data_IF_085714136011
#
_entry.id   IF_085714136011
#
_cell.length_a   1.000
_cell.length_b   1.000
_cell.length_c   1.000
_cell.angle_alpha   90.00
_cell.angle_beta   90.00
_cell.angle_gamma   90.00
#
_symmetry.space_group_name_H-M   'P 1'
#
loop_
_entity.id
_entity.type
_entity.pdbx_description
1 polymer ?
#
# COMPACT_ATOMS: atom_id res chain seq x y z
N UNK A 1 -12.91 -6.07 6.49
CA UNK A 1 -12.54 -7.17 7.92
C UNK A 1 -12.06 -6.32 8.92
N UNK A 2 -12.86 -6.90 10.02
CA UNK A 2 -11.76 -6.25 11.00
C UNK A 2 -11.48 -7.73 12.15
N UNK A 3 -9.64 -7.99 12.08
CA UNK A 3 -9.58 -9.18 12.24
C UNK A 3 -9.43 -9.90 13.73
N UNK A 4 -9.56 -9.01 14.51
CA UNK A 4 -9.35 -9.13 16.35
C UNK A 4 -11.19 -9.17 16.48
N UNK A 5 -11.94 -9.13 15.42
CA UNK A 5 -13.54 -9.00 16.45
C UNK A 5 -13.78 -10.13 16.84
N UNK A 6 -13.46 -11.37 17.15
CA UNK A 6 -13.57 -12.36 18.04
C UNK A 6 -13.63 -11.58 19.67
N UNK A 7 -11.69 -11.68 19.52
CA UNK A 7 -11.52 -10.43 20.87
C UNK A 7 -12.35 -9.23 21.47
N UNK A 8 -12.45 -8.48 20.71
CA UNK A 8 -13.30 -7.30 20.89
C UNK A 8 -14.80 -7.34 21.04
N UNK A 9 -15.25 -8.35 20.13
CA UNK A 9 -16.57 -9.09 21.01
C UNK A 9 -16.47 -9.71 22.28
N UNK A 10 -15.55 -10.17 22.76
CA UNK A 10 -15.72 -11.17 24.04
C UNK A 10 -15.42 -9.58 25.10
N UNK A 11 -14.25 -8.56 25.03
CA UNK A 11 -14.86 -7.38 25.86
C UNK A 11 -15.74 -6.70 25.72
N UNK A 12 -16.62 -6.50 24.43
CA UNK A 12 -17.89 -5.79 24.51
C UNK A 12 -18.70 -6.62 25.45
N UNK A 13 -18.91 -7.46 25.08
CA UNK A 13 -19.76 -8.52 25.78
C UNK A 13 -19.81 -8.46 27.43
N UNK A 14 -18.65 -8.48 27.85
CA UNK A 14 -17.64 -8.11 28.80
C UNK A 14 -17.82 -6.87 29.40
N UNK A 15 -18.32 -5.82 28.54
CA UNK A 15 -18.63 -4.52 29.09
C UNK A 15 -20.42 -4.55 29.10
N UNK A 16 -21.07 -5.33 28.66
CA UNK A 16 -22.79 -5.67 29.12
C UNK A 16 -23.06 -5.49 27.58
N UNK A 17 -22.51 -5.38 26.35
CA UNK A 17 -23.57 -5.50 25.47
C UNK A 17 -24.08 -6.90 24.73
N UNK A 18 -24.54 -6.83 24.17
CA UNK A 18 -25.24 -7.78 23.58
C UNK A 18 -25.34 -8.10 22.21
N UNK A 19 -24.32 -9.15 21.47
CA UNK A 19 -24.18 -9.15 20.10
C UNK A 19 -25.15 -10.40 19.73
N UNK A 20 -25.71 -10.18 18.71
CA UNK A 20 -27.01 -11.08 17.92
C UNK A 20 -25.81 -12.09 16.94
N UNK A 21 -24.80 -11.52 16.15
CA UNK A 21 -24.23 -12.08 15.38
C UNK A 21 -23.18 -12.64 15.58
N UNK A 22 -22.11 -13.54 14.74
CA UNK A 22 -20.55 -13.57 14.40
C UNK A 22 -19.87 -12.65 13.79
N UNK A 23 -20.69 -11.29 13.29
CA UNK A 23 -19.81 -11.36 12.51
C UNK A 23 -18.86 -9.34 12.57
N UNK A 24 -17.91 -9.31 11.94
CA UNK A 24 -16.73 -8.16 12.46
C UNK A 24 -17.78 -7.04 12.07
N UNK A 25 -18.90 -6.68 11.26
CA UNK A 25 -20.04 -5.36 11.41
C UNK A 25 -20.48 -5.47 12.47
N UNK A 26 -21.12 -6.34 13.05
CA UNK A 26 -21.72 -5.94 14.46
C UNK A 26 -20.65 -5.27 15.14
N UNK A 27 -19.84 -6.07 15.64
CA UNK A 27 -18.43 -6.18 16.53
C UNK A 27 -18.30 -4.47 16.07
N UNK A 28 -17.82 -4.07 15.36
CA UNK A 28 -17.66 -2.16 14.87
C UNK A 28 -18.71 -1.64 15.04
N UNK A 29 -20.07 -1.50 15.17
CA UNK A 29 -21.02 -1.20 15.51
C UNK A 29 -20.97 -0.77 16.79
N UNK A 30 -20.86 -2.17 17.62
CA UNK A 30 -20.82 -2.14 19.02
C UNK A 30 -19.45 -1.33 19.86
N UNK A 31 -18.66 -1.38 18.75
CA UNK A 31 -16.95 -0.33 19.38
C UNK A 31 -17.31 0.89 19.42
N UNK A 32 -18.02 0.88 18.04
CA UNK A 32 -18.69 2.76 17.65
C UNK A 32 -19.58 3.12 19.01
N UNK A 33 -20.56 2.45 19.40
CA UNK A 33 -21.58 2.60 20.73
C UNK A 33 -20.92 2.88 22.01
N UNK A 34 -19.75 1.89 22.19
CA UNK A 34 -19.22 1.75 23.24
C UNK A 34 -18.16 2.90 23.43
N UNK A 35 -17.15 3.27 22.58
CA UNK A 35 -15.85 4.32 22.20
C UNK A 35 -15.90 5.50 21.56
N UNK A 36 -17.64 5.61 21.00
CA UNK A 36 -17.53 6.90 20.53
C UNK A 36 -16.54 6.80 19.20
N UNK A 37 -16.02 7.99 18.87
CA UNK A 37 -15.08 8.47 17.58
C UNK A 37 -13.49 7.82 17.93
N UNK A 38 -13.60 7.16 19.28
CA UNK A 38 -12.31 6.59 19.38
C UNK A 38 -12.29 5.27 19.13
N UNK A 39 -13.70 4.42 18.59
CA UNK A 39 -13.28 3.20 18.51
C UNK A 39 -12.60 2.59 17.51
N UNK A 40 -12.29 3.59 16.22
CA UNK A 40 -10.67 2.18 15.42
C UNK A 40 -9.57 2.36 16.15
N UNK A 41 -9.03 2.70 16.68
CA UNK A 41 -8.00 3.05 17.70
C UNK A 41 -7.76 1.10 18.48
N UNK A 42 -8.97 0.38 18.72
CA UNK A 42 -9.65 -0.68 19.09
C UNK A 42 -9.52 -1.62 17.57
N UNK A 43 -9.37 -1.17 16.78
CA UNK A 43 -10.03 -2.31 15.62
C UNK A 43 -8.32 -2.65 15.06
N UNK A 44 -8.56 -4.12 14.65
CA UNK A 44 -6.93 -4.15 13.76
C UNK A 44 -7.66 -4.97 12.36
N UNK A 45 -7.39 -4.69 11.03
CA UNK A 45 -8.06 -5.25 10.17
C UNK A 45 -8.08 -4.12 8.15
N UNK A 46 -8.45 -4.94 7.91
CA UNK A 46 -8.31 -4.29 6.93
C UNK A 46 -10.12 -3.38 6.16
N UNK A 47 -10.66 -2.29 6.68
CA UNK A 47 -11.16 -1.53 6.42
C UNK A 47 -11.78 -0.18 6.00
N UNK A 48 -12.86 0.11 5.22
CA UNK A 48 -13.48 1.13 5.04
C UNK A 48 -14.78 1.39 5.28
N UNK A 49 -15.36 1.97 6.47
CA UNK A 49 -16.25 2.06 7.32
C UNK A 49 -16.84 3.12 6.84
N UNK A 50 -18.17 3.49 7.01
CA UNK A 50 -19.15 4.31 6.70
C UNK A 50 -20.33 4.05 7.91
N UNK A 51 -20.27 5.27 8.82
CA UNK A 51 -21.32 5.09 10.05
C UNK A 51 -22.44 6.06 10.09
N UNK A 52 -23.34 6.56 10.02
CA UNK A 52 -24.75 7.21 10.02
C UNK A 52 -25.01 6.92 11.76
N UNK A 53 -24.40 8.38 12.28
CA UNK A 53 -25.12 7.95 13.42
C UNK A 53 -26.41 9.26 13.97
N UNK A 54 -27.46 8.65 13.08
CA UNK A 54 -28.42 9.34 13.36
C UNK A 54 -29.20 10.16 14.96
N UNK A 55 -28.76 9.68 15.75
CA UNK A 55 -28.35 10.79 17.25
C UNK A 55 -28.10 11.97 16.71
N UNK A 56 -26.79 12.01 16.46
CA UNK A 56 -25.98 13.47 16.19
C UNK A 56 -26.30 14.10 14.68
N UNK A 57 -27.24 13.51 13.90
CA UNK A 57 -27.17 13.78 12.65
C UNK A 57 -25.70 13.63 12.04
N UNK A 58 -24.73 12.53 12.01
CA UNK A 58 -23.67 12.67 11.84
C UNK A 58 -23.34 11.37 10.75
N UNK A 59 -22.34 11.58 9.38
CA UNK A 59 -21.61 10.69 8.96
C UNK A 59 -20.06 10.73 9.56
N UNK A 60 -19.74 9.34 9.74
CA UNK A 60 -18.39 8.96 10.08
C UNK A 60 -18.15 7.98 8.71
N UNK A 61 -17.08 8.56 8.11
CA UNK A 61 -15.84 7.67 7.28
C UNK A 61 -14.49 7.32 7.83
N UNK A 62 -14.39 6.46 8.07
CA UNK A 62 -13.38 5.74 8.44
C UNK A 62 -12.48 4.79 8.02
N UNK A 63 -11.30 5.06 7.61
CA UNK A 63 -10.28 4.07 6.53
C UNK A 63 -8.79 3.57 7.58
N UNK A 64 -9.03 2.16 7.28
CA UNK A 64 -7.91 1.36 8.02
C UNK A 64 -6.56 1.88 8.55
N UNK A 65 -5.57 1.43 8.87
CA UNK A 65 -4.62 2.21 9.94
C UNK A 65 -3.19 1.95 8.25
N UNK A 66 -3.13 1.23 7.37
CA UNK A 66 -2.39 1.43 6.63
C UNK A 66 -2.53 1.75 5.07
N UNK A 67 -5.14 2.07 4.83
CA UNK A 67 -5.75 2.30 3.82
C UNK A 67 -5.66 1.38 3.07
N UNK A 68 -5.38 -0.02 2.99
CA UNK A 68 -5.36 -1.16 2.83
C UNK A 68 -6.90 -1.13 1.87
N UNK A 69 -8.13 -0.80 2.43
CA UNK A 69 -9.34 -0.87 1.73
C UNK A 69 -9.89 0.85 0.82
N UNK A 70 -9.79 0.84 -0.33
CA UNK A 70 -10.05 2.64 -0.97
C UNK A 70 -11.36 2.84 -0.27
N UNK A 71 -11.32 4.10 -0.41
CA UNK A 71 -12.66 4.83 0.68
C UNK A 71 -12.36 6.46 -0.05
N UNK A 72 -13.37 6.78 -1.23
CA UNK A 72 -13.44 7.70 -1.73
C UNK A 72 -14.75 8.70 -1.06
N UNK A 73 -14.48 10.58 -1.51
CA UNK A 73 -15.50 11.13 -0.99
C UNK A 73 -15.27 12.20 -1.69
N UNK A 74 -16.62 13.15 -2.36
CA UNK A 74 -16.51 14.02 -2.96
C UNK A 74 -18.11 14.52 -2.41
N UNK A 75 -18.08 16.16 -2.27
CA UNK A 75 -18.75 16.88 -2.18
C UNK A 75 -19.22 17.23 -3.65
N UNK A 76 -21.10 17.22 -3.23
CA UNK A 76 -22.10 17.66 -4.28
C UNK A 76 -23.01 19.00 -3.79
N UNK A 77 -23.40 19.63 -4.39
CA UNK A 77 -24.66 20.09 -4.04
C UNK A 77 -25.55 19.47 -3.28
N UNK A 78 -25.79 18.43 -3.45
CA UNK A 78 -27.15 17.83 -2.47
C UNK A 78 -26.39 17.26 -1.47
N UNK A 79 -25.27 16.98 -0.63
CA UNK A 79 -24.86 16.42 0.20
C UNK A 79 -23.41 16.13 -0.13
N UNK A 80 -22.84 14.91 0.65
CA UNK A 80 -21.64 14.14 0.29
C UNK A 80 -21.69 12.74 -0.48
N UNK A 81 -21.41 12.17 -1.40
CA UNK A 81 -20.77 10.82 -1.77
C UNK A 81 -19.84 9.94 -1.21
N UNK A 82 -20.16 9.11 -0.52
CA UNK A 82 -18.30 8.10 -1.31
C UNK A 82 -18.63 7.05 -1.59
N UNK A 83 -17.49 5.78 -1.46
CA UNK A 83 -17.58 4.74 -2.01
C UNK A 83 -15.99 3.97 -2.33
N UNK A 84 -16.27 3.29 -2.36
CA UNK A 84 -14.92 2.41 -2.00
C UNK A 84 -14.59 2.33 -3.78
N UNK A 85 -14.93 2.55 -4.57
CA UNK A 85 -14.64 2.79 -6.25
C UNK A 85 -14.74 4.02 -6.63
N UNK A 86 -13.79 4.26 -7.28
CA UNK A 86 -14.02 6.03 -7.99
C UNK A 86 -14.63 5.83 -9.42
N UNK A 87 -14.88 4.73 -10.27
CA UNK A 87 -15.54 4.29 -10.97
C UNK A 87 -17.54 4.47 -10.80
N UNK A 88 -17.94 4.39 -9.43
CA UNK A 88 -19.31 4.40 -8.98
C UNK A 88 -19.35 5.85 -8.34
N UNK A 89 -18.65 6.77 -7.91
CA UNK A 89 -18.48 7.56 -8.01
C UNK A 89 -19.09 8.61 -9.21
N UNK A 90 -18.37 8.41 -9.78
CA UNK A 90 -18.46 9.43 -11.47
C UNK A 90 -20.02 8.89 -11.88
N UNK A 91 -20.36 7.92 -11.42
CA UNK A 91 -21.75 7.86 -12.26
C UNK A 91 -22.71 8.86 -11.04
N UNK A 92 -22.36 9.11 -10.43
CA UNK A 92 -23.27 10.29 -9.89
C UNK A 92 -23.47 11.44 -10.24
N UNK A 93 -24.66 11.72 -10.65
CA UNK A 93 -24.65 13.38 -11.12
C UNK A 93 -23.98 14.41 -10.48
N UNK A 94 -23.56 15.28 -10.79
CA UNK A 94 -22.67 16.70 -10.08
C UNK A 94 -21.34 15.99 -9.36
N UNK A 95 -20.92 14.36 -9.40
CA UNK A 95 -19.25 14.73 -9.17
C UNK A 95 -18.44 14.37 -10.66
N UNK A 96 -17.58 15.36 -10.50
CA UNK A 96 -16.29 15.59 -11.64
C UNK A 96 -15.88 14.86 -12.38
N UNK A 97 -16.02 14.87 -13.73
CA UNK A 97 -15.46 13.72 -14.93
C UNK A 97 -14.13 14.53 -15.13
N UNK A 98 -13.59 15.45 -14.86
CA UNK A 98 -12.28 16.11 -15.26
C UNK A 98 -11.10 15.45 -14.67
N UNK A 99 -10.41 15.13 -15.63
CA UNK A 99 -8.63 14.83 -14.84
C UNK A 99 -8.55 16.14 -14.16
N UNK A 100 -8.12 15.63 -13.00
CA UNK A 100 -7.27 16.52 -12.17
C UNK A 100 -5.66 16.43 -13.02
N UNK A 101 -5.58 17.46 -13.16
CA UNK A 101 -3.80 17.70 -13.90
C UNK A 101 -3.07 17.46 -12.70
N UNK A 102 -3.06 18.39 -11.53
CA UNK A 102 -2.05 18.19 -10.45
C UNK A 102 -1.95 16.59 -9.98
N UNK A 103 -3.24 15.55 -9.59
CA UNK A 103 -2.68 14.37 -9.91
C UNK A 103 -2.23 13.58 -10.53
N UNK A 104 -2.49 14.09 -12.16
CA UNK A 104 -1.71 13.41 -13.13
C UNK A 104 -0.36 13.90 -13.28
N UNK A 105 0.43 15.22 -12.87
CA UNK A 105 1.65 15.14 -12.57
C UNK A 105 2.44 14.36 -11.39
N UNK A 106 1.32 14.36 -10.11
CA UNK A 106 1.88 13.52 -9.17
C UNK A 106 2.46 12.41 -9.44
N UNK A 107 1.12 11.45 -10.40
CA UNK A 107 1.73 10.18 -11.27
C UNK A 107 2.95 10.08 -11.84
N UNK A 108 3.20 11.40 -12.53
CA UNK A 108 4.79 11.13 -13.12
C UNK A 108 5.16 11.41 -12.30
N UNK A 109 5.15 12.06 -11.30
CA UNK A 109 6.70 11.71 -10.31
C UNK A 109 6.95 10.42 -9.83
N UNK A 110 5.76 10.00 -8.94
CA UNK A 110 5.55 9.09 -8.09
C UNK A 110 5.17 7.58 -8.59
N UNK A 111 4.71 7.30 -9.68
CA UNK A 111 4.05 6.12 -10.15
C UNK A 111 2.28 5.77 -9.88
N UNK A 112 2.27 6.77 -8.77
CA UNK A 112 0.40 7.00 -8.31
C UNK A 112 0.15 8.22 -7.63
N UNK A 113 -0.98 8.55 -7.24
CA UNK A 113 -1.73 9.38 -6.95
C UNK A 113 -1.51 9.37 -5.42
N UNK A 114 -0.78 10.78 -4.70
CA UNK A 114 -0.81 10.61 -3.03
C UNK A 114 -2.16 11.32 -3.08
N UNK A 115 -2.43 10.34 -1.94
CA UNK A 115 -3.52 10.97 -0.99
C UNK A 115 -3.29 12.44 -1.01
N UNK A 116 -4.31 13.44 -0.42
CA UNK A 116 -6.23 12.86 -0.54
C UNK A 116 -6.46 13.09 -1.95
N UNK A 117 -5.90 13.71 -3.05
CA UNK A 117 -6.16 13.60 -4.53
C UNK A 117 -6.33 11.97 -4.97
N UNK A 118 -7.42 12.25 -5.71
CA UNK A 118 -7.45 11.22 -7.07
C UNK A 118 -7.03 11.79 -8.41
N UNK A 119 -7.47 11.37 -9.40
CA UNK A 119 -7.04 11.21 -10.82
C UNK A 119 -8.22 11.84 -10.98
N UNK A 120 -9.71 11.81 -10.10
CA UNK A 120 -10.55 12.93 -10.59
C UNK A 120 -10.76 13.98 -9.91
N UNK A 121 -10.98 15.01 -10.24
CA UNK A 121 -10.77 16.38 -10.02
C UNK A 121 -12.57 16.40 -8.73
N UNK A 122 -11.86 16.85 -7.40
CA UNK A 122 -13.35 17.34 -6.47
C UNK A 122 -13.43 16.03 -5.76
N UNK A 123 -13.23 14.95 -6.31
CA UNK A 123 -12.93 13.39 -5.52
C UNK A 123 -11.64 13.36 -4.50
N UNK A 124 -11.42 12.63 -3.66
CA UNK A 124 -10.71 12.83 -2.21
C UNK A 124 -10.81 11.25 -2.06
N UNK A 125 -9.38 10.87 -1.66
CA UNK A 125 -8.64 9.58 -0.60
C UNK A 125 -9.09 10.01 0.29
N UNK A 126 -10.07 9.52 1.71
CA UNK A 126 -9.90 8.86 2.93
C UNK A 126 -8.43 8.79 3.49
N UNK A 127 -7.96 9.85 3.66
CA UNK A 127 -6.58 8.98 4.43
C UNK A 127 -6.17 8.10 5.38
N UNK A 128 -5.10 7.34 5.50
CA UNK A 128 -4.63 6.05 6.58
C UNK A 128 -4.91 6.62 7.73
N UNK A 129 -5.28 5.69 8.05
CA UNK A 129 -5.18 5.83 9.95
C UNK A 129 -6.34 6.96 10.37
N UNK A 130 -7.28 7.62 9.38
CA UNK A 130 -7.83 8.55 9.79
C UNK A 130 -9.42 8.48 9.58
N UNK A 131 -10.43 9.31 9.78
CA UNK A 131 -11.20 9.18 9.49
C UNK A 131 -12.02 10.55 9.48
N UNK A 132 -12.83 10.95 8.07
CA UNK A 132 -13.66 12.06 8.02
C UNK A 132 -15.03 12.35 8.28
N UNK A 133 -15.48 13.15 9.14
CA UNK A 133 -16.55 13.75 9.86
C UNK A 133 -17.35 14.70 9.45
N UNK A 134 -18.97 14.35 8.91
CA UNK A 134 -19.47 15.43 8.14
C UNK A 134 -21.34 15.52 9.23
N UNK A 135 -21.41 16.49 9.45
CA UNK A 135 -22.38 17.13 9.86
C UNK A 135 -22.96 18.55 8.93
N UNK A 136 -24.51 18.22 9.20
CA UNK A 136 -25.45 19.25 8.19
C UNK A 136 -24.59 21.10 9.05
N UNK A 137 -24.71 21.62 8.16
CA UNK A 137 -24.09 23.13 8.63
C UNK A 137 -22.89 22.95 9.21
N UNK A 138 -22.00 22.49 9.21
CA UNK A 138 -20.49 22.47 9.94
C UNK A 138 -19.61 21.98 8.51
N UNK A 139 -18.42 22.38 8.70
CA UNK A 139 -17.02 22.01 8.32
C UNK A 139 -16.81 20.50 8.27
N UNK A 140 -16.25 19.68 7.39
CA UNK A 140 -16.11 18.31 7.97
C UNK A 140 -14.80 18.64 8.56
N UNK A 141 -14.35 17.30 9.44
CA UNK A 141 -13.48 17.21 10.63
C UNK A 141 -12.62 16.05 10.42
N UNK A 142 -11.53 16.12 10.16
CA UNK A 142 -10.76 14.78 9.37
C UNK A 142 -10.22 14.83 11.08
N UNK A 143 -10.57 13.58 11.66
CA UNK A 143 -9.69 13.28 12.69
C UNK A 143 -8.28 11.70 12.04
N UNK A 144 -6.88 11.93 12.69
CA UNK A 144 -6.56 10.54 12.77
C UNK A 144 -6.70 9.94 13.85
N UNK A 145 -6.48 8.67 13.60
CA UNK A 145 -6.38 8.20 15.01
C UNK A 145 -5.55 6.82 15.45
N UNK A 146 -4.72 7.06 13.87
CA UNK A 146 -3.68 6.03 13.95
C UNK A 146 -2.18 6.89 12.67
N UNK A 147 -1.19 6.69 13.10
CA UNK A 147 -0.18 6.54 12.40
C UNK A 147 1.55 6.02 12.52
N UNK A 148 1.69 5.89 11.77
CA UNK A 148 3.39 4.89 11.60
C UNK A 148 4.30 5.99 12.74
N UNK A 149 4.37 5.19 13.19
CA UNK A 149 5.44 5.87 14.12
C UNK A 149 6.62 5.00 14.19
N UNK A 150 7.96 5.89 13.93
CA UNK A 150 9.58 5.45 13.72
C UNK A 150 10.20 5.88 15.02
N UNK A 151 10.20 4.59 16.26
CA UNK A 151 10.81 4.37 17.13
C UNK A 151 11.54 3.32 17.63
N UNK A 152 12.66 3.39 17.06
CA UNK A 152 13.82 2.00 17.20
C UNK A 152 13.62 2.44 19.19
N UNK A 153 13.74 1.18 18.94
CA UNK A 153 14.18 0.54 20.80
C UNK A 153 15.68 -0.34 20.90
N UNK A 154 16.51 0.40 20.65
CA UNK A 154 17.91 -0.41 21.09
C UNK A 154 18.48 -0.61 22.02
N UNK A 155 17.60 -1.00 22.97
CA UNK A 155 17.99 -1.57 24.50
C UNK A 155 17.80 -3.20 24.30
N UNK A 156 16.54 -3.66 23.69
CA UNK A 156 16.36 -5.22 23.32
C UNK A 156 17.66 -5.92 22.44
N UNK A 157 17.75 -6.78 22.71
CA UNK A 157 19.03 -7.98 21.84
C UNK A 157 18.10 -8.64 20.53
N UNK A 158 18.86 -8.69 19.78
CA UNK A 158 17.93 -9.43 18.69
C UNK A 158 17.66 -10.28 18.47
N UNK A 159 17.89 -11.38 19.77
CA UNK A 159 17.32 -12.51 19.73
C UNK A 159 15.31 -12.04 20.51
N UNK A 160 15.38 -11.22 21.52
CA UNK A 160 14.27 -10.70 21.92
C UNK A 160 13.37 -10.45 20.50
N UNK A 161 14.11 -9.26 19.77
CA UNK A 161 13.22 -8.78 18.47
C UNK A 161 12.41 -10.50 17.55
N UNK A 162 13.64 -10.98 17.45
CA UNK A 162 13.21 -12.33 16.73
C UNK A 162 11.39 -12.95 17.29
N UNK A 163 11.85 -13.21 18.94
CA UNK A 163 10.68 -13.80 19.22
C UNK A 163 9.61 -13.37 19.68
N UNK A 164 9.54 -11.91 19.36
CA UNK A 164 8.16 -11.24 19.25
C UNK A 164 7.48 -11.09 18.10
N UNK A 165 8.92 -10.90 16.58
CA UNK A 165 8.42 -11.05 15.05
C UNK A 165 7.53 -12.08 15.01
N UNK A 166 8.43 -13.12 15.40
CA UNK A 166 7.55 -15.12 15.18
C UNK A 166 6.41 -15.19 15.90
N UNK A 167 5.98 -14.12 17.21
CA UNK A 167 4.65 -14.34 18.22
C UNK A 167 4.33 -13.76 17.36
N UNK A 168 4.49 -12.28 16.28
CA UNK A 168 3.08 -11.20 16.25
C UNK A 168 2.82 -11.68 14.38
N UNK A 169 3.96 -12.40 14.23
CA UNK A 169 3.93 -13.03 12.32
C UNK A 169 2.40 -13.67 12.70
N UNK A 170 2.81 -15.12 13.21
CA UNK A 170 1.75 -16.38 13.69
C UNK A 170 0.58 -15.64 14.38
N UNK A 171 0.48 -14.79 14.93
CA UNK A 171 -0.73 -14.36 15.47
C UNK A 171 -1.55 -13.31 14.51
N UNK A 172 -0.97 -12.73 13.40
CA UNK A 172 -1.19 -12.02 11.82
C UNK A 172 -1.71 -13.12 11.53
N UNK A 173 -0.82 -14.29 10.96
CA UNK A 173 -1.67 -14.87 9.87
C UNK A 173 -2.71 -15.87 11.01
N UNK A 174 -2.80 -16.05 12.31
CA UNK A 174 -3.80 -16.82 12.94
C UNK A 174 -4.89 -16.23 12.16
N UNK A 175 -5.20 -15.01 12.76
CA UNK A 175 -5.86 -13.54 12.57
C UNK A 175 -6.78 -13.90 11.15
N UNK A 176 -5.85 -13.92 10.27
CA UNK A 176 -6.03 -14.05 9.03
C UNK A 176 -6.76 -15.45 9.00
N UNK A 177 -6.63 -16.49 9.18
CA UNK A 177 -7.03 -17.81 8.61
C UNK A 177 -8.56 -17.95 9.14
N UNK A 178 -8.50 -16.89 9.91
CA UNK A 178 -10.68 -16.93 10.61
C UNK A 178 -11.27 -16.56 9.32
N UNK A 179 -11.84 -17.64 8.33
CA UNK A 179 -12.12 -17.48 7.03
C UNK A 179 -13.40 -18.88 7.34
N UNK A 180 -14.81 -18.33 6.91
CA UNK A 180 -16.04 -19.48 6.66
C UNK A 180 -15.70 -19.91 5.53
N UNK A 181 -15.05 -19.11 4.38
CA UNK A 181 -14.75 -19.85 3.18
C UNK A 181 -13.50 -20.31 2.96
N UNK A 182 -13.25 -21.24 1.41
CA UNK A 182 -11.98 -21.59 1.62
C UNK A 182 -10.98 -20.69 1.09
N UNK A 183 -9.63 -20.77 1.75
CA UNK A 183 -8.49 -19.92 1.51
C UNK A 183 -7.07 -20.83 0.83
N UNK A 184 -6.53 -19.99 0.59
CA UNK A 184 -5.19 -20.50 -0.12
C UNK A 184 -4.24 -19.37 0.37
N UNK A 185 -3.30 -19.46 -0.80
CA UNK A 185 -2.11 -18.40 -0.73
C UNK A 185 -0.78 -18.37 -2.05
N UNK A 186 -0.86 -16.88 -2.29
CA UNK A 186 0.42 -16.99 -3.12
C UNK A 186 1.23 -17.51 -2.78
N UNK A 187 2.19 -17.93 -3.91
CA UNK A 187 3.69 -18.48 -3.49
C UNK A 187 4.69 -18.00 -4.84
N UNK A 188 5.86 -17.33 -4.79
CA UNK A 188 6.58 -16.88 -5.20
C UNK A 188 8.06 -17.18 -5.10
N UNK A 189 8.10 -18.36 -3.86
CA UNK A 189 9.37 -19.06 -3.46
C UNK A 189 10.57 -18.20 -2.68
N UNK A 190 10.10 -16.52 -2.79
CA UNK A 190 10.11 -16.02 -2.12
C UNK A 190 10.39 -16.08 -0.88
N UNK A 191 11.01 -15.88 0.43
CA UNK A 191 11.08 -15.97 2.06
C UNK A 191 9.62 -15.35 2.69
N UNK A 192 8.79 -14.52 1.88
CA UNK A 192 7.84 -13.73 2.47
C UNK A 192 6.28 -14.19 2.51
N UNK A 193 6.22 -15.60 1.05
CA UNK A 193 5.11 -16.17 0.72
C UNK A 193 5.51 -17.56 1.16
N UNK A 194 6.50 -17.96 1.32
CA UNK A 194 7.12 -19.54 1.92
C UNK A 194 7.10 -19.39 3.68
N UNK A 195 7.11 -18.00 4.05
CA UNK A 195 6.98 -18.09 5.70
C UNK A 195 5.45 -18.08 6.02
N UNK A 196 4.90 -17.41 5.22
CA UNK A 196 3.42 -17.33 5.37
C UNK A 196 2.65 -18.98 5.56
N UNK A 197 2.77 -19.02 3.82
CA UNK A 197 2.64 -20.78 3.89
C UNK A 197 2.70 -21.77 4.63
N UNK A 198 3.93 -21.82 5.39
CA UNK A 198 4.82 -22.75 6.03
C UNK A 198 3.87 -22.16 7.54
N UNK A 199 3.79 -20.81 7.89
CA UNK A 199 2.70 -20.69 9.14
C UNK A 199 1.26 -21.28 9.36
N UNK A 200 0.99 -21.28 7.85
CA UNK A 200 -0.61 -21.28 7.59
C UNK A 200 -0.54 -23.02 7.88
N UNK A 201 0.56 -23.38 7.22
CA UNK A 201 0.28 -25.46 7.36
C UNK A 201 0.66 -25.87 8.63
N UNK A 202 1.06 -24.89 9.59
CA UNK A 202 1.30 -25.43 10.94
C UNK A 202 -0.09 -24.95 11.54
N UNK A 203 -0.13 -24.18 11.58
CA UNK A 203 -1.31 -23.44 12.46
C UNK A 203 -2.63 -24.27 11.87
N UNK A 204 -2.57 -25.34 10.82
CA UNK A 204 -4.22 -25.98 10.09
C UNK A 204 -3.47 -26.78 11.09
N UNK A 205 -2.87 -27.66 11.23
CA UNK A 205 -1.61 -28.77 11.26
C UNK A 205 -1.70 -29.75 10.77
N UNK A 206 -1.56 -29.59 9.45
CA UNK A 206 -1.13 -30.10 7.98
C UNK A 206 -1.57 -29.21 7.02
N UNK A 207 -0.87 -28.95 5.80
CA UNK A 207 -0.91 -28.18 4.33
C UNK A 207 -2.32 -28.91 3.38
N UNK A 208 -2.80 -29.84 3.99
CA UNK A 208 -4.54 -31.10 3.32
C UNK A 208 -5.13 -29.49 2.99
N UNK A 209 -5.90 -29.56 1.93
CA UNK A 209 -6.68 -28.04 1.23
C UNK A 209 -5.93 -27.11 1.76
N UNK A 210 -4.73 -26.60 1.57
CA UNK A 210 -4.06 -25.28 1.58
C UNK A 210 -3.88 -25.36 -0.39
N UNK A 211 -4.58 -24.88 -0.89
CA UNK A 211 -4.23 -24.37 -2.23
C UNK A 211 -3.14 -23.20 -2.27
N UNK A 212 -1.92 -23.57 -3.54
CA UNK A 212 -0.90 -22.40 -3.74
C UNK A 212 -0.91 -22.03 -5.07
N UNK A 213 -0.89 -21.02 -5.20
CA UNK A 213 -0.62 -20.36 -6.65
C UNK A 213 0.45 -19.72 -6.61
N UNK A 214 1.15 -19.92 -7.95
CA UNK A 214 2.12 -18.80 -8.81
C UNK A 214 2.02 -18.53 -10.17
N UNK A 215 2.28 -17.41 -10.40
CA UNK A 215 2.04 -16.70 -11.73
C UNK A 215 3.34 -16.44 -12.50
N UNK A 216 3.18 -16.67 -13.77
CA UNK A 216 4.51 -16.03 -14.61
C UNK A 216 3.70 -15.78 -16.19
N UNK A 217 4.70 -15.36 -16.96
CA UNK A 217 4.59 -15.18 -18.27
C UNK A 217 5.58 -15.90 -19.26
N UNK A 218 4.81 -16.32 -20.04
CA UNK A 218 5.53 -16.83 -21.22
C UNK A 218 6.03 -15.95 -22.51
N UNK A 219 7.15 -14.70 -22.08
CA UNK A 219 7.99 -14.47 -22.71
C UNK A 219 9.47 -14.23 -22.50
N UNK A 220 10.11 -14.56 -24.33
CA UNK A 220 11.52 -14.93 -23.68
C UNK A 220 12.01 -13.49 -23.16
N UNK A 221 12.86 -14.48 -21.85
CA UNK A 221 13.85 -13.15 -20.76
C UNK A 221 13.33 -13.08 -19.89
N UNK A 222 11.87 -13.32 -19.57
CA UNK A 222 11.23 -13.66 -18.67
C UNK A 222 11.54 -14.42 -17.47
N UNK A 223 11.69 -13.87 -15.93
CA UNK A 223 11.97 -14.63 -14.65
C UNK A 223 10.91 -15.32 -14.09
N UNK A 224 10.49 -16.43 -14.07
CA UNK A 224 9.29 -17.27 -13.62
C UNK A 224 10.22 -17.63 -12.46
N UNK A 225 8.88 -17.63 -11.27
CA UNK A 225 9.90 -18.61 -9.58
C UNK A 225 9.68 -20.01 -9.77
N UNK A 226 8.63 -20.65 -10.83
CA UNK A 226 7.88 -21.80 -10.82
C UNK A 226 8.63 -23.10 -9.82
N UNK A 227 10.04 -22.74 -9.84
CA UNK A 227 10.97 -23.65 -9.66
C UNK A 227 11.23 -23.73 -8.28
N UNK A 228 11.33 -22.50 -7.54
CA UNK A 228 11.50 -22.45 -6.37
C UNK A 228 9.70 -22.31 -5.52
N UNK A 229 8.88 -21.83 -6.14
CA UNK A 229 7.67 -22.30 -5.76
C UNK A 229 6.99 -23.66 -5.63
N UNK A 230 7.80 -24.07 -6.50
CA UNK A 230 7.20 -25.96 -6.44
C UNK A 230 7.95 -26.39 -5.43
N UNK A 231 9.18 -26.06 -5.37
CA UNK A 231 10.33 -26.89 -4.25
C UNK A 231 9.64 -26.78 -2.59
N UNK A 232 9.02 -25.57 -2.71
CA UNK A 232 8.39 -25.09 -1.36
C UNK A 232 7.10 -25.71 -1.06
N UNK A 233 6.20 -25.93 -1.69
CA UNK A 233 4.73 -26.35 -2.21
C UNK A 233 5.56 -28.26 -2.23
N UNK A 234 5.80 -28.79 -2.59
CA UNK A 234 6.36 -30.42 -2.51
C UNK A 234 7.07 -30.57 -0.79
N UNK A 235 7.32 -29.21 -0.23
CA UNK A 235 8.24 -29.36 0.91
C UNK A 235 7.11 -28.98 1.67
N UNK A 236 5.94 -28.68 1.95
CA UNK A 236 5.39 -28.51 2.80
C UNK A 236 4.19 -28.92 2.36
N UNK A 237 3.67 -30.03 1.49
CA UNK A 237 2.37 -30.72 0.55
C UNK A 237 1.71 -30.13 0.61
N UNK A 238 1.60 -28.88 -0.04
CA UNK A 238 0.53 -28.01 -0.41
C UNK A 238 -0.31 -28.48 -2.44
N UNK A 239 -1.17 -28.03 -2.19
CA UNK A 239 -2.06 -28.10 -3.25
C UNK A 239 -1.30 -27.16 -4.43
N UNK A 240 -0.28 -27.48 -5.38
CA UNK A 240 0.24 -26.09 -5.79
C UNK A 240 -0.35 -25.93 -7.79
N UNK A 241 -0.57 -24.81 -7.58
CA UNK A 241 -0.90 -24.31 -9.36
C UNK A 241 -0.06 -23.09 -9.53
N UNK A 242 0.51 -23.41 -11.00
CA UNK A 242 1.55 -22.85 -12.13
C UNK A 242 0.15 -22.14 -12.96
N UNK A 243 0.23 -20.64 -12.89
CA UNK A 243 -0.43 -20.11 -14.12
C UNK A 243 0.61 -19.69 -14.95
N UNK A 244 0.68 -19.78 -16.43
CA UNK A 244 1.19 -19.20 -17.43
C UNK A 244 0.63 -18.24 -18.35
N UNK A 245 1.25 -17.49 -18.33
CA UNK A 245 0.26 -16.15 -18.97
C UNK A 245 1.19 -15.55 -20.19
N UNK A 246 0.50 -15.81 -21.44
CA UNK A 246 0.96 -15.44 -22.71
C UNK A 246 0.70 -13.78 -23.07
N UNK A 247 1.93 -13.23 -23.92
CA UNK A 247 1.86 -11.89 -23.35
C UNK A 247 0.39 -11.11 -24.04
N UNK A 248 -0.36 -11.57 -24.55
CA UNK A 248 -2.12 -11.17 -24.87
C UNK A 248 -2.28 -10.86 -23.67
N UNK A 249 -2.39 -12.20 -22.91
CA UNK A 249 -3.22 -12.62 -21.85
C UNK A 249 -2.74 -11.46 -20.73
N UNK A 250 -1.44 -10.90 -20.55
CA UNK A 250 -1.06 -10.20 -19.91
C UNK A 250 -1.88 -9.00 -20.05
N UNK A 251 -1.10 -8.56 -20.96
CA UNK A 251 -1.73 -7.15 -22.00
C UNK A 251 -3.47 -7.37 -21.39
N UNK A 252 -4.77 -8.33 -21.81
CA UNK A 252 -5.62 -7.83 -21.39
C UNK A 252 -6.03 -7.61 -19.75
N UNK A 253 -5.43 -8.30 -19.00
CA UNK A 253 -5.20 -8.64 -17.55
C UNK A 253 -4.74 -6.85 -17.14
N UNK A 254 -3.59 -6.45 -17.56
CA UNK A 254 -3.53 -4.83 -17.35
C UNK A 254 -4.54 -4.22 -17.71
N UNK A 255 -4.94 -3.72 -18.83
CA UNK A 255 -5.78 -3.19 -19.07
C UNK A 255 -7.55 -3.22 -18.10
N UNK A 256 -7.86 -4.43 -17.67
CA UNK A 256 -8.78 -4.78 -17.05
C UNK A 256 -8.62 -4.54 -15.62
N UNK A 257 -7.36 -4.64 -15.29
CA UNK A 257 -6.99 -4.14 -13.64
C UNK A 257 -6.90 -2.51 -13.96
N UNK A 258 -6.25 -1.74 -14.32
CA UNK A 258 -6.27 -0.54 -15.04
C UNK A 258 -8.24 0.19 -14.61
N UNK A 259 -9.02 -0.77 -15.04
CA UNK A 259 -10.51 -0.48 -14.90
C UNK A 259 -11.18 -0.65 -13.89
N UNK A 260 -10.80 -1.71 -13.42
CA UNK A 260 -11.02 -2.29 -12.08
C UNK A 260 -10.60 -0.86 -10.97
N UNK A 261 -9.29 -0.56 -11.25
CA UNK A 261 -8.93 -0.06 -10.18
C UNK A 261 -8.68 1.58 -9.97
N UNK A 262 -9.90 1.93 -11.11
CA UNK A 262 -10.13 3.50 -11.34
C UNK A 262 -9.03 4.41 -11.31
N UNK A 263 -7.83 3.69 -11.46
CA UNK A 263 -6.63 5.14 -11.16
C UNK A 263 -5.60 4.36 -11.61
N UNK A 264 -4.90 5.27 -12.24
CA UNK A 264 -3.66 4.61 -13.25
C UNK A 264 -2.62 3.54 -12.64
N UNK A 265 -2.03 2.45 -13.34
CA UNK A 265 -1.25 2.18 -13.01
C UNK A 265 0.30 1.76 -13.09
N UNK A 266 1.20 1.51 -12.53
CA UNK A 266 2.78 1.49 -13.17
C UNK A 266 3.19 0.07 -13.18
N UNK A 267 2.79 -0.47 -12.01
CA UNK A 267 3.32 -1.90 -11.67
C UNK A 267 2.85 -2.92 -12.58
N UNK A 268 3.50 -3.66 -13.41
CA UNK A 268 3.36 -4.94 -14.03
C UNK A 268 2.31 -5.83 -13.47
N UNK A 269 3.06 -6.57 -11.94
CA UNK A 269 2.31 -7.12 -11.21
C UNK A 269 0.61 -7.28 -11.31
N UNK A 270 -0.08 -5.89 -11.17
CA UNK A 270 -1.08 -5.76 -10.51
C UNK A 270 -2.15 -7.21 -12.05
N UNK A 271 -1.59 -6.61 -13.01
CA UNK A 271 -2.24 -7.85 -14.10
C UNK A 271 -1.96 -9.18 -14.09
N UNK A 272 -1.04 -10.01 -13.40
CA UNK A 272 -0.58 -10.77 -12.86
C UNK A 272 -1.29 -11.16 -11.90
N UNK A 273 -1.99 -10.86 -10.56
CA UNK A 273 -2.42 -10.56 -9.89
C UNK A 273 -3.59 -10.47 -9.79
N UNK A 274 -4.59 -10.10 -11.20
CA UNK A 274 -5.76 -10.22 -11.09
C UNK A 274 -6.10 -11.44 -11.80
N UNK A 275 -4.88 -11.80 -13.18
CA UNK A 275 -5.08 -13.22 -13.55
C UNK A 275 -5.24 -14.59 -12.76
N UNK A 276 -4.22 -14.75 -11.61
CA UNK A 276 -4.08 -15.46 -10.62
C UNK A 276 -5.13 -15.65 -9.69
N UNK A 277 -5.82 -14.23 -9.31
CA UNK A 277 -7.30 -14.13 -8.44
C UNK A 277 -8.63 -14.61 -9.32
N UNK A 278 -8.81 -14.65 -10.67
CA UNK A 278 -9.60 -14.88 -11.21
C UNK A 278 -9.36 -16.36 -11.62
N UNK A 279 -8.19 -16.82 -12.08
CA UNK A 279 -8.20 -18.37 -11.85
C UNK A 279 -8.59 -19.25 -10.41
N UNK A 280 -8.04 -18.31 -9.64
CA UNK A 280 -8.34 -19.49 -7.96
C UNK A 280 -9.76 -18.90 -7.51
N UNK A 281 -10.24 -17.98 -8.48
CA UNK A 281 -11.99 -17.55 -7.64
C UNK A 281 -12.83 -18.75 -7.81
N UNK A 282 -12.57 -19.89 -8.51
CA UNK A 282 -13.08 -21.42 -9.04
C UNK A 282 -13.14 -22.16 -8.09
N UNK A 283 -12.49 -22.28 -6.79
CA UNK A 283 -12.01 -23.11 -5.61
C UNK A 283 -11.60 -22.12 -4.20
N UNK A 284 -11.07 -20.89 -4.25
CA UNK A 284 -10.53 -20.29 -2.99
C UNK A 284 -11.81 -19.34 -3.37
N UNK A 285 -11.88 -18.22 -2.23
CA UNK A 285 -12.77 -17.37 -2.13
C UNK A 285 -11.47 -16.10 -1.36
N UNK A 286 -10.93 -16.55 -0.33
CA UNK A 286 -9.53 -15.86 -0.09
C UNK A 286 -7.98 -16.83 -0.49
N UNK A 287 -7.46 -15.32 -0.62
CA UNK A 287 -5.79 -15.75 -0.56
C UNK A 287 -4.89 -14.82 0.22
N UNK A 288 -3.96 -15.36 0.70
CA UNK A 288 -3.15 -14.62 1.68
C UNK A 288 -1.70 -14.68 0.64
N UNK A 289 -1.22 -13.26 1.12
CA UNK A 289 0.16 -12.79 -0.14
C UNK A 289 1.33 -12.24 1.02
N UNK A 290 2.38 -12.26 0.56
CA UNK A 290 3.56 -11.70 1.30
C UNK A 290 3.61 -10.49 0.80
N UNK A 291 3.11 -9.83 0.18
CA UNK A 291 3.06 -8.12 -0.50
C UNK A 291 3.18 -7.48 -0.15
N UNK A 292 3.52 -6.61 0.71
CA UNK A 292 3.88 -5.24 1.35
C UNK A 292 5.45 -5.17 2.37
N UNK A 293 5.60 -7.00 2.69
CA UNK A 293 7.23 -7.57 3.04
C UNK A 293 8.54 -6.68 2.45
N UNK A 294 8.66 -6.19 1.36
CA UNK A 294 9.90 -5.49 1.13
C UNK A 294 9.40 -3.94 1.74
N UNK A 295 9.01 -3.34 1.39
CA UNK A 295 8.67 -1.97 2.16
C UNK A 295 8.29 -2.04 3.95
N UNK A 296 7.99 -2.80 4.51
CA UNK A 296 7.91 -3.16 6.32
C UNK A 296 9.78 -3.57 6.42
N UNK A 297 10.32 -4.61 5.68
CA UNK A 297 11.44 -4.85 6.18
C UNK A 297 12.96 -4.38 5.01
N UNK A 298 12.52 -3.37 4.36
CA UNK A 298 13.27 -2.81 3.81
C UNK A 298 14.14 -4.30 2.70
N UNK A 299 13.41 -4.59 1.97
CA UNK A 299 13.85 -5.51 1.18
C UNK A 299 14.24 -5.25 -0.20
N UNK A 300 14.48 -4.06 -0.60
CA UNK A 300 14.69 -3.35 -1.64
C UNK A 300 16.60 -3.24 -2.26
N UNK A 301 16.71 -3.74 -2.68
CA UNK A 301 18.39 -3.48 -3.20
C UNK A 301 18.70 -1.99 -3.29
N UNK A 302 18.15 -0.98 -3.47
CA UNK A 302 17.97 0.05 -3.48
C UNK A 302 17.47 1.35 -2.27
N UNK A 303 17.51 0.61 -1.10
CA UNK A 303 17.57 0.69 0.10
C UNK A 303 19.25 0.19 1.24
N UNK A 304 19.53 -0.84 0.51
CA UNK A 304 21.06 -0.98 0.68
C UNK A 304 21.72 -0.14 0.29
N UNK A 305 21.62 0.39 -1.15
CA UNK A 305 22.18 1.52 -1.54
C UNK A 305 22.04 2.97 -0.93
N UNK A 306 20.92 3.21 -0.45
CA UNK A 306 21.25 4.14 0.21
C UNK A 306 21.62 4.53 1.74
N UNK A 307 21.52 3.05 2.02
CA UNK A 307 22.61 2.70 3.60
C UNK A 307 23.85 3.22 3.36
N UNK A 308 24.18 2.46 2.43
CA UNK A 308 25.50 2.54 1.69
C UNK A 308 26.36 4.26 1.74
N UNK A 309 25.41 4.41 1.38
CA UNK A 309 25.57 6.19 1.11
C UNK A 309 25.63 6.83 2.38
N UNK A 310 24.64 6.71 3.22
CA UNK A 310 24.58 7.30 4.08
C UNK A 310 26.28 7.35 5.24
N UNK A 311 26.32 5.83 5.23
CA UNK A 311 27.40 5.72 6.06
C UNK A 311 28.62 6.05 5.22
N UNK A 312 28.65 6.66 3.86
CA UNK A 312 30.22 7.15 3.32
C UNK A 312 30.10 8.40 3.55
N UNK A 313 28.56 9.28 3.81
CA UNK A 313 28.10 10.54 4.16
C UNK A 313 28.79 11.16 5.70
N UNK A 314 28.69 10.14 6.18
CA UNK A 314 29.15 10.17 7.88
C UNK A 314 30.71 10.56 7.63
N UNK A 315 31.81 10.22 6.94
CA UNK A 315 33.21 9.56 7.31
C UNK A 315 33.78 10.46 6.03
N UNK A 316 32.99 10.57 4.61
CA UNK A 316 34.14 11.26 4.16
C UNK A 316 33.47 12.48 4.01
N UNK A 317 34.54 13.76 4.29
CA UNK A 317 34.14 15.32 3.76
C UNK A 317 33.12 15.59 2.53
N UNK A 318 32.11 16.16 2.87
CA UNK A 318 31.66 16.62 1.80
C UNK A 318 32.00 17.29 0.32
N UNK A 319 33.21 18.08 0.96
CA UNK A 319 33.86 18.50 -0.52
C UNK A 319 34.24 17.49 -1.03
N UNK A 320 34.70 16.12 -0.42
CA UNK A 320 35.48 15.10 -0.98
C UNK A 320 34.54 14.65 -2.51
N UNK A 321 32.93 14.21 -1.47
CA UNK A 321 31.67 14.05 -2.36
C UNK A 321 31.54 14.84 -3.28
N UNK A 322 31.72 16.15 -3.76
CA UNK A 322 31.40 17.27 -4.45
C UNK A 322 32.16 16.80 -5.46
N UNK A 323 33.68 17.14 -5.23
CA UNK A 323 34.58 16.58 -6.44
C UNK A 323 34.36 15.41 -7.03
N UNK A 324 33.99 13.88 -6.53
CA UNK A 324 33.64 13.09 -6.80
C UNK A 324 32.80 13.17 -7.63
N UNK A 325 31.45 14.00 -7.66
CA UNK A 325 30.39 14.46 -8.26
C UNK A 325 30.81 15.48 -9.63
N UNK A 326 31.80 16.06 -9.31
CA UNK A 326 31.69 16.87 -10.89
C UNK A 326 32.62 15.92 -11.49
N UNK A 327 33.53 15.33 -10.95
CA UNK A 327 33.96 14.76 -12.01
C UNK A 327 33.64 13.24 -12.84
N UNK A 328 32.94 12.62 -12.10
CA UNK A 328 31.53 12.08 -12.53
C UNK A 328 30.95 12.35 -13.87
N UNK A 329 30.40 13.57 -13.27
CA UNK A 329 29.47 14.25 -14.54
C UNK A 329 30.50 14.93 -15.63
N UNK A 330 31.83 15.10 -15.54
CA UNK A 330 32.38 15.94 -16.50
C UNK A 330 33.05 14.37 -17.09
N UNK A 331 33.36 13.42 -16.94
CA UNK A 331 33.39 12.04 -17.51
C UNK A 331 32.38 11.54 -18.81
N UNK A 332 31.05 12.06 -17.76
CA UNK A 332 30.15 11.52 -18.44
C UNK A 332 29.54 12.23 -19.52
N UNK A 333 29.39 13.59 -19.08
CA UNK A 333 29.43 14.37 -20.67
C UNK A 333 30.30 14.17 -21.89
N UNK A 334 31.68 13.73 -21.43
CA UNK A 334 32.65 13.12 -22.45
C UNK A 334 32.09 11.63 -22.95
N UNK A 335 30.93 11.03 -22.49
CA UNK A 335 30.96 9.97 -22.96
C UNK A 335 31.86 8.73 -22.35
N UNK A 336 32.75 9.05 -21.14
CA UNK A 336 33.87 8.20 -20.91
C UNK A 336 33.01 7.18 -19.27
N UNK A 337 31.91 7.56 -19.10
CA UNK A 337 31.38 6.41 -18.35
C UNK A 337 29.59 6.46 -18.76
N UNK A 338 28.89 5.35 -18.07
CA UNK A 338 27.55 5.43 -18.74
C UNK A 338 26.90 6.28 -17.88
N UNK A 339 25.89 6.58 -18.81
CA UNK A 339 24.97 7.89 -18.40
C UNK A 339 24.12 7.49 -16.33
N UNK A 340 23.99 6.56 -16.85
CA UNK A 340 23.78 6.01 -15.18
C UNK A 340 24.58 6.08 -13.67
N UNK A 341 25.72 6.05 -14.41
CA UNK A 341 27.28 6.60 -13.12
C UNK A 341 27.02 8.36 -12.92
N UNK A 342 26.65 8.93 -14.14
CA UNK A 342 26.07 10.25 -13.21
C UNK A 342 25.01 10.73 -11.76
N UNK A 343 23.97 9.45 -12.58
CA UNK A 343 22.90 9.67 -11.91
C UNK A 343 22.97 9.20 -10.97
N UNK A 344 23.58 7.90 -10.38
CA UNK A 344 23.93 7.70 -8.92
C UNK A 344 25.15 8.64 -8.01
N UNK A 345 26.12 9.62 -8.70
CA UNK A 345 26.86 10.32 -7.80
C UNK A 345 26.51 11.91 -7.80
N UNK A 346 25.29 12.05 -8.50
CA UNK A 346 24.25 13.06 -8.26
C UNK A 346 23.63 12.90 -6.76
N UNK A 347 23.46 11.54 -6.49
CA UNK A 347 22.82 10.82 -5.05
C UNK A 347 23.97 11.11 -4.15
N UNK A 348 25.18 10.98 -4.28
CA UNK A 348 26.22 11.01 -2.98
C UNK A 348 26.37 12.29 -2.30
N UNK A 349 25.91 13.46 -3.18
CA UNK A 349 25.64 14.62 -1.91
C UNK A 349 24.09 14.91 -1.65
N UNK A 350 23.60 14.25 -1.87
CA UNK A 350 21.93 14.67 -1.54
C UNK A 350 21.29 13.79 -0.31
N UNK A 351 20.74 14.65 0.61
CA UNK A 351 20.03 14.12 1.99
C UNK A 351 19.21 12.68 1.43
N UNK A 352 19.24 11.78 2.04
CA UNK A 352 18.19 10.53 2.26
C UNK A 352 16.85 11.03 1.74
N UNK A 353 16.07 12.20 2.21
CA UNK A 353 14.71 12.31 1.48
C UNK A 353 15.02 13.04 0.00
N UNK A 354 15.82 13.79 -0.48
CA UNK A 354 15.58 13.92 -2.00
C UNK A 354 16.22 13.28 -2.52
N UNK A 355 17.25 11.83 -2.03
CA UNK A 355 17.43 10.72 -3.18
C UNK A 355 16.35 9.70 -3.24
N UNK A 356 15.49 9.68 -2.36
CA UNK A 356 14.47 8.81 -2.20
C UNK A 356 13.63 9.47 -3.10
N UNK A 357 12.95 10.34 -3.07
CA UNK A 357 12.25 11.96 -4.03
C UNK A 357 13.15 11.76 -5.43
N UNK A 358 14.40 11.36 -5.39
CA UNK A 358 14.68 11.63 -6.86
C UNK A 358 14.48 9.94 -7.51
N UNK A 359 14.12 8.93 -6.87
CA UNK A 359 13.10 8.12 -7.51
C UNK A 359 11.94 8.35 -8.41
N UNK A 360 12.31 9.22 -9.27
CA UNK A 360 10.92 9.65 -9.84
C UNK A 360 10.40 8.43 -11.25
N UNK A 361 9.75 7.91 -11.62
CA UNK A 361 9.57 7.13 -12.51
C UNK A 361 9.84 8.22 -13.61
N UNK A 362 9.23 9.40 -13.92
CA UNK A 362 9.57 10.15 -14.98
C UNK A 362 10.32 11.11 -14.86
N UNK A 363 11.72 11.35 -15.41
CA UNK A 363 12.40 12.95 -14.10
C UNK A 363 11.70 14.26 -15.05
N UNK A 364 11.88 15.45 -14.15
CA UNK A 364 11.45 16.92 -14.71
C UNK A 364 11.92 17.07 -16.23
N UNK A 365 12.96 16.33 -16.86
CA UNK A 365 13.24 16.78 -18.38
C UNK A 365 12.15 16.17 -19.11
N UNK A 366 12.27 14.30 -18.75
CA UNK A 366 11.28 13.97 -19.48
C UNK A 366 9.76 14.96 -19.33
N UNK A 367 9.23 14.70 -18.29
CA UNK A 367 8.24 15.39 -18.14
C UNK A 367 7.76 17.42 -18.98
N UNK A 368 8.91 17.74 -19.24
CA UNK A 368 9.00 18.90 -19.85
C UNK A 368 8.59 18.94 -21.66
N UNK A 369 9.08 17.49 -21.96
CA UNK A 369 9.26 17.29 -23.15
C UNK A 369 8.51 16.32 -23.64
N UNK A 370 7.43 16.58 -22.70
CA UNK A 370 5.87 15.47 -23.14
C UNK A 370 4.96 16.31 -22.54
N UNK A 371 4.92 17.48 -21.93
CA UNK A 371 3.98 17.98 -21.44
C UNK A 371 3.78 19.01 -22.39
N UNK A 372 1.85 19.45 -23.07
CA UNK A 372 1.97 20.41 -23.43
C UNK A 372 1.92 21.67 -23.12
N UNK A 373 2.36 22.96 -23.64
CA UNK A 373 2.26 24.06 -23.40
C UNK A 373 1.10 25.14 -22.11
N UNK A 374 -0.08 24.32 -22.05
CA UNK A 374 -1.10 24.60 -21.67
C UNK A 374 -0.88 23.56 -19.67
N UNK A 375 -0.11 22.42 -20.10
CA UNK A 375 -0.12 21.58 -19.19
C UNK A 375 1.06 22.47 -18.16
N UNK A 376 2.43 22.79 -19.19
CA UNK A 376 2.89 23.50 -18.09
C UNK A 376 2.85 24.62 -17.74
N UNK A 377 2.19 25.43 -18.21
CA UNK A 377 1.53 26.52 -17.63
C UNK A 377 0.15 26.51 -16.30
N UNK A 378 -0.39 25.11 -16.93
CA UNK A 378 -1.05 24.80 -15.20
C UNK A 378 0.09 24.40 -14.14
N UNK A 379 0.60 23.93 -14.29
CA UNK A 379 1.46 22.81 -13.01
C UNK A 379 3.02 24.62 -12.78
N UNK A 380 2.39 25.56 -13.33
CA UNK A 380 4.26 26.65 -13.27
C UNK A 380 4.55 26.81 -11.46
N UNK A 381 3.26 26.82 -10.58
CA UNK A 381 3.52 26.57 -9.26
C UNK A 381 3.06 25.81 -8.71
N UNK A 382 3.11 24.53 -8.83
CA UNK A 382 3.08 22.93 -8.88
C UNK A 382 4.33 22.18 -8.70
N UNK A 383 5.05 21.66 -7.37
CA UNK A 383 5.63 20.42 -7.08
C UNK A 383 5.31 19.65 -6.66
N UNK A 384 5.43 18.06 -7.92
CA UNK A 384 4.48 17.18 -7.50
C UNK A 384 5.02 16.15 -6.68
N UNK A 385 6.45 16.54 -6.05
CA UNK A 385 7.08 16.29 -4.82
C UNK A 385 6.69 16.76 -3.21
N UNK A 386 5.77 17.82 -3.32
CA UNK A 386 5.09 18.43 -2.10
C UNK A 386 4.40 17.25 -0.98
N UNK A 387 3.44 16.90 -2.47
CA UNK A 387 2.48 15.69 -1.21
C UNK A 387 3.50 14.15 -0.57
N UNK A 388 4.51 13.91 -1.51
CA UNK A 388 5.73 13.04 -0.61
C UNK A 388 6.27 13.64 0.58
N UNK A 389 6.73 14.70 0.26
CA UNK A 389 7.87 15.81 1.24
C UNK A 389 6.65 15.23 2.35
N UNK A 390 5.51 16.16 2.50
CA UNK A 390 4.41 16.06 3.81
C UNK A 390 4.77 15.30 4.45
N UNK A 391 4.51 13.51 3.60
CA UNK A 391 4.28 12.68 4.46
C UNK A 391 5.39 11.91 4.91
N UNK A 392 6.47 12.59 4.51
CA UNK A 392 7.78 12.49 5.31
C UNK A 392 7.98 12.97 5.87
N UNK A 393 7.39 14.39 6.27
CA UNK A 393 7.82 15.33 7.02
C UNK A 393 6.80 14.77 8.44
N UNK A 394 5.28 14.74 7.95
CA UNK A 394 4.53 13.64 8.92
C UNK A 394 5.06 12.56 9.79
N UNK A 395 5.42 11.71 9.19
CA UNK A 395 6.38 10.59 9.66
C UNK A 395 7.34 11.06 10.58
N UNK A 396 8.32 11.79 10.21
CA UNK A 396 9.77 12.16 10.85
C UNK A 396 9.42 12.32 12.06
N UNK A 397 8.23 13.53 12.15
CA UNK A 397 8.13 14.94 12.66
C UNK A 397 6.34 14.04 13.45
N UNK A 398 6.28 13.48 13.55
CA UNK A 398 4.77 13.11 14.50
C UNK A 398 5.40 13.35 16.05
N UNK A 399 4.09 13.60 16.74
CA UNK A 399 3.80 14.01 18.04
C UNK A 399 4.62 13.03 18.96
N UNK A 400 5.56 13.64 19.60
CA UNK A 400 6.14 13.15 21.03
C UNK A 400 4.65 12.73 22.09
N UNK A 401 3.73 11.92 21.38
CA UNK A 401 2.87 11.53 22.70
C UNK A 401 3.16 10.61 23.90
#
# INVERSE_FOLDING_TARGET
EVYNYVELGEELVARGHRLTTHSDTEVVLHAYLEWGLAFPERLNGMFALAIWDAREKRLVLCRDHMGIKPLYVAKTAEGVVFGSELKALRAIPGVGVELDRLALDEFMTSGYVVHPRTVVKGVEKVAPGTMQIFQRGKEPVERRYWQLAFRPDHRRRVADWCEEIEATFTEAVRMQLRSDVPLGTLLSGGVDSTVIAATMAELRGGAEGIDSYCVGIDVPGARNEFVHARTVAEGLGLTHHELVLSSEQFGDHMLEAATIMGEPLVEPMVGQLLAVCRHARRRLTVMLSGEGADETWFGYPTYRLHNRIERLQKVVPRRVLQLVDRSVHALAARHLLPPKAAKHAATLIEPLERRYLGLSYFDLGLKASIYSPEMRHHLRDHDSREALRRLYEDGVGGPEV
#
